data_IF_630466627349
#
_entry.id   IF_630466627349
#
_cell.length_a   1.000
_cell.length_b   1.000
_cell.length_c   1.000
_cell.angle_alpha   90.00
_cell.angle_beta   90.00
_cell.angle_gamma   90.00
#
_symmetry.space_group_name_H-M   'P 1'
#
loop_
_entity.id
_entity.type
_entity.pdbx_description
1 polymer ?
#
# COMPACT_ATOMS: atom_id res chain seq x y z
N UNK A 1 -8.73 -19.86 17.39
CA UNK A 1 -7.85 -18.92 17.39
C UNK A 1 -6.24 -19.00 17.24
N UNK A 2 -5.98 -18.87 16.04
CA UNK A 2 -4.99 -18.68 15.18
C UNK A 2 -3.88 -17.65 15.69
N UNK A 3 -2.68 -17.96 16.69
CA UNK A 3 -1.99 -16.66 16.68
C UNK A 3 -0.90 -16.99 15.72
N UNK A 4 -0.49 -15.94 14.53
CA UNK A 4 0.33 -15.82 13.81
C UNK A 4 1.65 -15.09 14.64
N UNK A 5 2.84 -15.86 14.40
CA UNK A 5 3.92 -15.12 15.19
C UNK A 5 4.37 -14.01 14.31
N UNK A 6 5.19 -13.04 14.96
CA UNK A 6 5.26 -11.56 14.53
C UNK A 6 6.71 -11.67 13.37
N UNK A 7 7.14 -12.50 12.93
CA UNK A 7 7.95 -12.51 11.97
C UNK A 7 7.66 -13.58 10.65
N UNK A 8 6.50 -13.48 10.16
CA UNK A 8 5.69 -14.30 8.85
C UNK A 8 6.37 -13.93 7.47
N UNK A 9 7.40 -13.09 7.09
CA UNK A 9 7.60 -13.06 6.13
C UNK A 9 9.09 -14.04 5.71
N UNK A 10 8.96 -15.23 5.86
CA UNK A 10 10.50 -15.83 5.14
C UNK A 10 9.87 -15.92 3.71
N UNK A 11 10.70 -15.67 2.56
CA UNK A 11 10.68 -15.97 1.46
C UNK A 11 10.25 -16.67 0.63
N UNK A 12 10.67 -18.17 1.16
CA UNK A 12 10.18 -19.56 0.87
C UNK A 12 8.53 -19.45 0.93
N UNK A 13 8.17 -18.92 1.10
CA UNK A 13 6.67 -19.25 1.29
C UNK A 13 5.45 -18.29 0.28
N UNK A 14 6.75 -17.99 -0.30
CA UNK A 14 5.79 -16.50 -1.63
C UNK A 14 6.41 -16.98 -3.04
N UNK A 15 7.08 -18.10 -3.21
CA UNK A 15 7.63 -18.26 -4.50
C UNK A 15 6.55 -19.47 -5.41
N UNK A 16 5.50 -19.60 -4.57
CA UNK A 16 3.94 -20.10 -4.68
C UNK A 16 2.58 -19.32 -4.60
N UNK A 17 3.07 -18.04 -3.88
CA UNK A 17 1.66 -17.42 -3.88
C UNK A 17 1.23 -16.73 -5.30
N UNK A 18 -0.02 -16.66 -5.57
CA UNK A 18 -0.32 -15.75 -6.41
C UNK A 18 0.26 -14.60 -6.63
N UNK A 19 0.34 -13.63 -7.54
CA UNK A 19 0.70 -12.66 -8.01
C UNK A 19 -0.25 -11.34 -6.72
N UNK A 20 0.57 -10.58 -6.34
CA UNK A 20 0.05 -9.86 -4.81
C UNK A 20 -1.60 -9.11 -5.68
N UNK A 21 -1.71 -8.61 -6.84
CA UNK A 21 -2.80 -8.14 -7.79
C UNK A 21 -4.57 -9.45 -7.08
N UNK A 22 -3.56 -10.17 -7.75
CA UNK A 22 -4.91 -11.94 -6.89
C UNK A 22 -5.16 -11.72 -5.78
N UNK A 23 -4.03 -11.87 -5.03
CA UNK A 23 -4.36 -11.97 -3.66
C UNK A 23 -4.81 -10.97 -3.24
N UNK A 24 -4.94 -9.23 -3.59
CA UNK A 24 -5.86 -8.02 -2.93
C UNK A 24 -6.86 -8.35 -3.06
N UNK A 25 -7.49 -8.59 -4.91
CA UNK A 25 -8.56 -9.44 -5.60
C UNK A 25 -9.08 -10.30 -4.37
N UNK A 26 -8.93 -11.75 -3.95
CA UNK A 26 -9.43 -12.54 -3.57
C UNK A 26 -9.60 -11.82 -2.19
N UNK A 27 -9.09 -11.37 -1.45
CA UNK A 27 -9.46 -10.48 0.17
C UNK A 27 -10.36 -9.52 -0.10
N UNK A 28 -10.29 -9.26 -0.76
CA UNK A 28 -11.54 -8.01 -1.20
C UNK A 28 -12.89 -8.68 -1.37
N UNK A 29 -12.73 -9.69 -2.21
CA UNK A 29 -14.46 -10.41 -2.43
C UNK A 29 -14.48 -11.12 -1.42
N UNK A 30 -13.73 -12.18 -0.72
CA UNK A 30 -13.92 -12.47 0.31
C UNK A 30 -14.61 -11.55 1.73
N UNK A 31 -14.21 -10.14 1.77
CA UNK A 31 -15.01 -9.35 2.42
C UNK A 31 -16.13 -8.64 2.06
N UNK A 32 -16.11 -8.23 0.55
CA UNK A 32 -17.54 -8.37 0.31
C UNK A 32 -19.07 -9.44 0.32
N UNK A 33 -18.53 -10.83 0.36
CA UNK A 33 -18.69 -12.00 0.86
C UNK A 33 -19.77 -12.11 1.86
N UNK A 34 -18.84 -11.13 3.39
CA UNK A 34 -18.76 -11.09 4.22
C UNK A 34 -19.95 -10.48 4.98
N UNK A 35 -19.58 -9.23 4.43
CA UNK A 35 -20.43 -7.72 4.74
C UNK A 35 -20.68 -6.66 3.47
N UNK A 36 -21.58 -6.98 2.09
CA UNK A 36 -21.73 -6.47 1.30
C UNK A 36 -22.29 -4.86 1.69
N UNK A 37 -21.02 -4.18 1.48
CA UNK A 37 -21.21 -2.45 1.72
C UNK A 37 -21.76 -2.00 0.30
N UNK A 38 -23.06 -1.53 0.44
CA UNK A 38 -23.50 -0.70 -0.65
C UNK A 38 -22.76 0.32 -1.36
N UNK A 39 -22.12 0.86 -0.59
CA UNK A 39 -20.68 1.81 -1.05
C UNK A 39 -19.72 1.58 -1.15
N UNK A 40 -19.17 1.07 -2.04
CA UNK A 40 -17.68 0.37 -2.00
C UNK A 40 -17.76 1.40 -3.38
N UNK A 41 -16.60 2.01 -3.56
CA UNK A 41 -16.37 3.03 -5.03
C UNK A 41 -16.08 2.01 -5.88
N UNK A 42 -16.70 2.27 -7.27
CA UNK A 42 -16.68 1.44 -8.51
C UNK A 42 -15.24 1.36 -9.11
N UNK A 43 -14.01 2.03 -9.00
CA UNK A 43 -13.26 2.15 -9.01
C UNK A 43 -12.27 2.81 -8.08
N UNK A 44 -11.09 1.63 -7.88
CA UNK A 44 -10.40 2.58 -7.18
C UNK A 44 -8.76 2.00 -6.89
N UNK A 45 -7.80 2.70 -6.46
CA UNK A 45 -6.54 1.96 -6.56
C UNK A 45 -5.90 1.67 -5.09
N UNK A 46 -5.25 0.70 -5.40
CA UNK A 46 -4.33 0.36 -3.79
C UNK A 46 -2.90 0.59 -4.49
N UNK A 47 -2.00 1.24 -3.75
CA UNK A 47 -0.79 1.41 -3.35
C UNK A 47 -0.05 0.80 -2.37
N UNK A 48 0.82 -0.77 -2.51
CA UNK A 48 1.27 -1.16 -2.11
C UNK A 48 2.72 -0.61 -1.60
N UNK A 49 3.04 0.38 -0.89
CA UNK A 49 4.12 1.03 -0.21
C UNK A 49 4.94 0.45 0.28
N UNK A 50 5.41 -0.34 -0.48
CA UNK A 50 6.79 -1.60 0.30
C UNK A 50 8.36 -0.32 0.43
N UNK A 51 8.96 -1.42 0.63
CA UNK A 51 10.88 -1.09 0.58
C UNK A 51 11.54 -0.52 -0.01
N UNK A 52 11.14 -1.28 -1.52
CA UNK A 52 12.09 -1.46 -2.74
C UNK A 52 11.53 -0.79 -3.48
N UNK A 53 9.76 -0.66 -3.83
CA UNK A 53 8.90 0.14 -4.85
C UNK A 53 7.94 0.40 -4.13
N UNK A 54 7.02 1.36 -4.74
CA UNK A 54 5.26 1.40 -4.69
C UNK A 54 4.83 0.59 -5.29
N UNK A 55 3.75 -0.03 -5.61
CA UNK A 55 3.22 -0.90 -6.80
C UNK A 55 1.45 -0.53 -6.50
N UNK A 56 1.22 0.14 -7.60
CA UNK A 56 -0.11 0.41 -7.98
C UNK A 56 -0.85 0.00 -8.60
N UNK A 57 -2.05 -1.07 -7.85
CA UNK A 57 -3.15 -2.09 -8.47
C UNK A 57 -4.55 -1.44 -8.79
N UNK A 58 -5.11 -1.18 -10.36
CA UNK A 58 -6.37 -0.43 -10.38
C UNK A 58 -7.59 -1.59 -10.45
N UNK A 59 -8.27 -1.44 -9.93
CA UNK A 59 -9.65 -2.12 -9.92
C UNK A 59 -10.84 -1.44 -10.13
N UNK A 60 -11.41 -2.53 -10.51
CA UNK A 60 -12.94 -2.07 -11.03
C UNK A 60 -14.10 -2.79 -10.01
N UNK A 61 -14.60 -2.28 -9.16
CA UNK A 61 -15.06 -3.52 -8.19
C UNK A 61 -14.06 -4.62 -7.72
N UNK A 62 -14.55 -5.84 -7.09
CA UNK A 62 -13.04 -7.01 -7.16
C UNK A 62 -12.16 -7.43 -8.06
N UNK A 63 -12.53 -7.09 -9.75
CA UNK A 63 -11.98 -7.19 -10.15
C UNK A 63 -10.64 -6.11 -10.57
N UNK A 64 -9.30 -7.30 -11.11
CA UNK A 64 -8.29 -6.33 -11.43
C UNK A 64 -8.05 -5.99 -12.85
N UNK A 65 -7.71 -4.86 -12.89
CA UNK A 65 -7.90 -3.94 -14.51
C UNK A 65 -6.18 -4.44 -14.54
N UNK A 66 -5.35 -3.62 -14.60
CA UNK A 66 -3.71 -2.86 -14.66
C UNK A 66 -2.70 -2.57 -13.27
N UNK A 67 -1.73 -2.96 -13.22
CA UNK A 67 -0.72 -1.91 -12.14
C UNK A 67 0.38 -1.34 -12.57
N UNK A 68 0.79 -0.60 -11.87
CA UNK A 68 2.22 0.29 -11.91
C UNK A 68 3.08 -0.14 -11.09
N UNK A 69 4.59 0.21 -11.34
CA UNK A 69 5.77 -0.29 -10.40
C UNK A 69 5.84 1.27 -10.60
N UNK A 70 6.47 2.33 -9.39
CA UNK A 70 7.00 2.93 -9.14
C UNK A 70 8.77 3.07 -8.22
N UNK A 71 9.78 3.12 -8.69
CA UNK A 71 10.82 2.93 -8.89
C UNK A 71 11.25 3.38 -7.34
N UNK A 72 10.57 3.94 -6.12
CA UNK A 72 10.69 4.67 -4.56
C UNK A 72 10.52 3.58 -3.67
N UNK A 73 10.84 3.41 -2.72
CA UNK A 73 10.33 2.60 -1.59
C UNK A 73 11.10 3.58 -0.51
N UNK A 74 10.97 2.31 0.50
CA UNK A 74 11.69 2.81 1.62
C UNK A 74 12.80 3.12 2.02
N UNK A 75 13.62 1.71 1.16
CA UNK A 75 15.14 1.96 0.77
C UNK A 75 15.62 3.00 0.83
N UNK A 76 14.97 4.08 -0.55
CA UNK A 76 15.26 5.10 -0.80
C UNK A 76 15.12 6.67 0.45
N UNK A 77 14.82 6.64 1.04
CA UNK A 77 14.35 6.67 2.30
C UNK A 77 15.07 6.86 3.25
N UNK A 78 15.84 5.33 3.56
CA UNK A 78 16.74 5.17 4.28
C UNK A 78 18.09 5.72 3.77
N UNK A 79 18.83 5.46 2.38
CA UNK A 79 19.91 6.10 1.99
C UNK A 79 19.62 7.93 1.90
N UNK A 80 18.71 8.70 2.22
CA UNK A 80 18.56 9.83 2.26
C UNK A 80 18.71 10.57 3.89
N UNK A 81 18.01 9.32 4.23
CA UNK A 81 18.43 9.96 6.07
C UNK A 81 19.58 9.18 6.95
N UNK A 82 19.95 8.24 5.79
CA UNK A 82 21.60 8.29 6.49
C UNK A 82 22.63 9.04 6.29
N UNK A 83 22.20 9.80 4.76
CA UNK A 83 23.17 11.12 4.07
C UNK A 83 22.69 11.90 5.31
N UNK A 84 21.50 12.50 5.52
CA UNK A 84 21.15 13.79 6.10
C UNK A 84 21.94 13.38 7.78
N UNK A 85 21.52 12.39 8.42
CA UNK A 85 22.29 11.89 9.78
C UNK A 85 23.42 11.69 9.87
N UNK A 86 23.99 11.52 8.86
CA UNK A 86 25.73 10.75 8.65
C UNK A 86 25.77 9.60 9.83
N UNK A 87 24.73 8.34 9.29
CA UNK A 87 24.92 7.18 9.94
C UNK A 87 24.44 5.88 8.99
N UNK A 88 24.51 4.73 9.51
CA UNK A 88 24.76 3.71 8.63
C UNK A 88 22.88 3.54 8.02
N UNK A 89 22.41 3.16 6.85
CA UNK A 89 21.16 2.87 6.49
C UNK A 89 20.23 1.96 7.01
N UNK A 90 21.12 1.00 8.25
CA UNK A 90 20.12 0.09 9.14
C UNK A 90 19.74 0.86 10.03
N UNK A 91 20.67 1.72 10.74
CA UNK A 91 20.49 2.88 11.90
C UNK A 91 19.51 3.74 10.81
N UNK A 92 19.76 4.58 9.92
CA UNK A 92 18.23 5.32 9.63
C UNK A 92 17.03 4.56 9.31
N UNK A 93 16.77 3.17 8.89
CA UNK A 93 15.90 2.95 8.95
C UNK A 93 15.09 2.60 10.06
N UNK A 94 15.59 2.16 11.24
CA UNK A 94 15.21 2.60 12.78
C UNK A 94 14.95 4.14 13.02
N UNK A 95 15.45 5.03 12.87
CA UNK A 95 15.48 6.56 13.02
C UNK A 95 13.92 6.86 11.89
N UNK A 96 13.70 6.19 10.80
CA UNK A 96 12.82 6.23 10.01
C UNK A 96 11.47 6.48 10.83
N UNK A 97 11.79 4.77 11.21
CA UNK A 97 10.52 4.21 12.03
C UNK A 97 9.74 4.88 13.11
N UNK A 98 11.10 5.12 13.84
CA UNK A 98 10.85 6.26 15.46
C UNK A 98 10.36 7.39 15.56
N UNK A 99 10.60 7.74 13.95
CA UNK A 99 10.89 9.42 13.63
C UNK A 99 11.74 10.13 14.57
N UNK A 100 12.95 9.08 14.92
CA UNK A 100 13.82 10.16 15.58
C UNK A 100 14.41 11.22 15.14
N UNK A 101 14.61 12.54 16.09
CA UNK A 101 15.42 13.67 15.30
C UNK A 101 14.17 14.93 14.47
N UNK A 102 13.01 14.02 13.98
CA UNK A 102 11.87 14.33 12.67
C UNK A 102 12.75 14.00 11.86
N UNK A 103 13.42 12.85 11.34
CA UNK A 103 13.99 12.16 10.17
C UNK A 103 12.72 12.61 9.25
N UNK A 104 11.90 11.91 9.46
CA UNK A 104 10.63 11.77 8.16
C UNK A 104 10.11 13.79 7.45
N UNK A 105 10.85 14.59 8.34
CA UNK A 105 10.35 15.83 7.89
C UNK A 105 11.33 16.62 7.59
N UNK A 106 12.74 15.80 6.97
CA UNK A 106 13.73 16.76 6.54
C UNK A 106 13.34 17.03 4.76
N UNK A 107 13.74 18.23 4.18
CA UNK A 107 13.35 18.35 3.37
C UNK A 107 13.80 17.31 1.88
N UNK A 108 14.96 16.27 1.91
CA UNK A 108 15.12 15.56 1.19
C UNK A 108 14.05 14.50 0.87
N UNK A 109 12.97 13.96 2.61
CA UNK A 109 12.46 13.39 2.42
C UNK A 109 11.21 14.09 1.88
N UNK A 110 10.36 15.21 2.15
CA UNK A 110 9.35 15.97 1.18
C UNK A 110 10.21 15.76 -0.18
N UNK A 111 10.91 16.44 -0.30
CA UNK A 111 11.20 15.62 -2.01
C UNK A 111 10.84 15.21 -2.89
N UNK A 112 11.14 13.67 -2.32
CA UNK A 112 10.64 12.25 -2.55
C UNK A 112 9.17 11.97 -2.40
N UNK A 113 9.06 12.68 -0.95
CA UNK A 113 7.29 12.14 -1.32
C UNK A 113 6.77 12.84 -2.26
N UNK A 114 6.82 14.27 -2.62
CA UNK A 114 6.64 15.13 -3.68
C UNK A 114 6.70 14.32 -5.24
N UNK A 115 8.02 13.79 -5.46
CA UNK A 115 8.07 12.78 -6.61
C UNK A 115 7.20 11.48 -6.70
N UNK A 116 7.38 10.81 -5.51
CA UNK A 116 6.48 9.52 -5.60
C UNK A 116 4.58 10.24 -6.04
N UNK A 117 4.43 11.33 -5.34
CA UNK A 117 2.99 11.84 -5.79
C UNK A 117 2.88 12.43 -6.82
N UNK A 118 4.02 13.11 -7.60
CA UNK A 118 3.63 12.75 -9.14
C UNK A 118 3.91 11.93 -9.90
N UNK A 119 4.54 10.66 -9.42
CA UNK A 119 4.60 9.11 -10.23
C UNK A 119 2.70 8.89 -10.00
N UNK A 120 2.54 8.33 -9.04
CA UNK A 120 0.79 8.28 -8.75
C UNK A 120 0.37 9.07 -9.61
N UNK A 121 0.34 10.03 -9.89
CA UNK A 121 -0.23 11.03 -10.55
C UNK A 121 -0.50 10.53 -12.04
N UNK A 122 0.78 10.88 -12.68
CA UNK A 122 1.48 9.83 -13.68
C UNK A 122 0.28 9.12 -14.27
N UNK A 123 0.39 8.06 -13.05
CA UNK A 123 -0.01 6.58 -13.49
C UNK A 123 -1.41 6.55 -13.20
N UNK A 124 -2.44 7.17 -12.51
CA UNK A 124 -3.60 7.70 -12.11
C UNK A 124 -4.09 8.29 -13.58
N UNK A 125 -3.47 9.04 -13.97
CA UNK A 125 -3.96 9.80 -15.46
C UNK A 125 -3.58 8.98 -16.09
N UNK A 126 -2.44 8.11 -16.63
CA UNK A 126 -2.65 6.69 -17.87
C UNK A 126 -3.47 6.32 -17.66
N UNK A 127 -4.27 5.57 -16.60
CA UNK A 127 -5.15 4.46 -16.65
C UNK A 127 -6.54 5.24 -16.65
N UNK A 128 -6.74 6.32 -16.62
CA UNK A 128 -8.07 7.55 -16.80
C UNK A 128 -7.97 7.14 -18.43
N UNK A 129 -6.89 7.50 -19.25
CA UNK A 129 -6.57 8.06 -20.54
C UNK A 129 -7.19 6.33 -21.00
N UNK A 130 -6.60 5.36 -20.62
CA UNK A 130 -6.62 4.16 -21.42
C UNK A 130 -7.40 2.90 -21.13
N UNK A 131 -8.41 3.67 -20.07
CA UNK A 131 -9.48 3.07 -19.67
C UNK A 131 -11.01 4.05 -20.45
N UNK A 132 -11.91 3.39 -20.74
CA UNK A 132 -12.92 3.75 -21.14
C UNK A 132 -14.01 4.35 -20.01
N UNK A 133 -14.62 5.39 -19.55
CA UNK A 133 -15.34 5.94 -18.90
C UNK A 133 -14.48 5.72 -16.94
N UNK A 134 -13.31 5.02 -17.03
CA UNK A 134 -12.84 5.49 -16.09
C UNK A 134 -13.14 7.23 -15.03
N UNK A 135 -13.44 6.72 -13.66
CA UNK A 135 -13.62 7.80 -12.78
C UNK A 135 -13.69 7.21 -11.35
N UNK A 136 -11.88 7.00 -11.72
CA UNK A 136 -11.12 6.87 -10.51
C UNK A 136 -11.16 8.33 -9.43
N UNK A 137 -11.42 7.71 -8.28
CA UNK A 137 -11.75 9.19 -7.11
C UNK A 137 -10.94 8.33 -5.73
N UNK A 138 -11.03 7.62 -5.59
CA UNK A 138 -10.23 6.80 -4.40
C UNK A 138 -8.77 6.05 -4.63
N UNK A 139 -8.11 5.95 -3.64
CA UNK A 139 -6.46 5.76 -3.24
C UNK A 139 -6.45 5.06 -2.10
N UNK A 140 -6.15 3.23 -1.72
CA UNK A 140 -6.35 2.58 -0.34
C UNK A 140 -4.72 2.41 -0.32
N UNK A 141 -4.43 3.22 0.58
CA UNK A 141 -2.37 2.86 1.01
C UNK A 141 -2.43 1.58 2.02
N UNK A 142 -1.81 1.00 1.65
CA UNK A 142 -1.13 0.16 2.30
C UNK A 142 0.58 -0.39 2.57
N UNK A 143 1.06 -1.52 3.36
CA UNK A 143 2.39 -1.65 3.34
C UNK A 143 3.25 -1.03 4.30
N UNK A 144 4.69 -1.37 4.32
CA UNK A 144 4.75 -0.76 5.07
C UNK A 144 5.60 1.09 5.65
N UNK A 145 5.47 2.09 4.52
CA UNK A 145 5.58 2.98 4.07
C UNK A 145 4.53 3.92 4.26
N UNK A 146 2.87 2.98 4.22
CA UNK A 146 1.74 3.79 4.65
C UNK A 146 1.68 4.13 6.10
N UNK A 147 2.58 3.94 6.86
CA UNK A 147 2.31 4.10 8.33
C UNK A 147 3.33 5.65 8.74
N UNK A 148 4.16 5.76 7.16
CA UNK A 148 5.06 7.23 7.83
C UNK A 148 3.92 8.45 7.65
N UNK A 149 3.61 8.77 8.74
CA UNK A 149 2.57 9.93 8.32
C UNK A 149 2.87 11.17 7.90
N UNK A 150 3.95 11.66 7.92
CA UNK A 150 4.50 12.46 6.96
C UNK A 150 4.13 11.96 5.40
N UNK A 151 5.16 11.19 5.24
CA UNK A 151 4.95 11.10 3.82
C UNK A 151 3.06 11.10 3.08
N UNK A 152 2.70 10.53 3.86
CA UNK A 152 0.99 9.75 3.37
C UNK A 152 0.67 11.16 3.58
N UNK A 153 0.49 12.11 4.46
CA UNK A 153 0.13 13.66 4.70
C UNK A 153 0.76 14.61 3.51
N UNK A 154 1.86 14.25 2.83
CA UNK A 154 2.56 14.92 1.80
C UNK A 154 1.81 14.83 0.43
N UNK A 155 1.82 13.52 0.41
CA UNK A 155 0.96 12.98 -1.00
C UNK A 155 -0.14 13.13 -1.12
N UNK A 156 -1.16 12.99 0.03
CA UNK A 156 -2.65 13.32 -0.06
C UNK A 156 -2.64 14.87 -0.48
N UNK A 157 -1.85 15.53 0.59
CA UNK A 157 -2.20 17.24 -0.02
C UNK A 157 -1.65 17.33 -2.00
N UNK A 158 -0.87 16.31 -2.44
CA UNK A 158 -0.72 16.64 -3.75
C UNK A 158 -1.67 16.03 -4.46
N UNK A 159 -2.24 14.58 -4.16
CA UNK A 159 -3.03 13.89 -4.87
C UNK A 159 -4.69 14.76 -5.14
N UNK A 160 -5.31 15.00 -6.41
CA UNK A 160 -6.54 15.06 -6.49
C UNK A 160 -7.57 13.88 -6.16
N UNK A 161 -6.92 13.14 -5.34
CA UNK A 161 -8.04 11.96 -5.24
C UNK A 161 -7.85 11.62 -3.67
N UNK A 162 -8.71 11.01 -2.97
CA UNK A 162 -9.47 10.63 -1.85
C UNK A 162 -8.61 9.55 -0.92
N UNK A 163 -7.83 10.05 -0.25
CA UNK A 163 -6.79 9.00 0.08
C UNK A 163 -7.33 8.17 1.59
N UNK A 164 -7.20 6.71 1.58
CA UNK A 164 -7.63 6.46 2.21
C UNK A 164 -6.74 5.80 2.67
N UNK A 165 -6.68 4.60 3.88
CA UNK A 165 -6.01 3.22 4.41
C UNK A 165 -6.94 2.14 3.96
N UNK A 166 -6.08 1.54 3.93
CA UNK A 166 -7.12 0.08 2.99
C UNK A 166 -7.60 -0.88 3.99
N UNK A 167 -7.80 -0.52 5.34
CA UNK A 167 -8.65 -1.11 6.35
C UNK A 167 -9.59 -0.65 6.52
N UNK A 168 -9.61 0.52 5.52
CA UNK A 168 -11.53 1.33 5.49
C UNK A 168 -12.76 0.32 4.65
N UNK A 169 -11.64 0.17 3.47
CA UNK A 169 -12.47 -1.12 2.57
C UNK A 169 -12.66 -2.52 3.37
N UNK A 170 -12.36 -2.44 4.63
CA UNK A 170 -12.88 -3.71 5.39
C UNK A 170 -13.63 -3.81 6.21
N UNK A 171 -14.96 -4.63 6.50
CA UNK A 171 -16.02 -4.67 7.44
C UNK A 171 -15.24 -4.72 8.85
N UNK A 172 -15.95 -3.74 9.39
CA UNK A 172 -15.78 -3.26 10.79
C UNK A 172 -15.45 -4.74 12.11
N UNK A 173 -16.08 -5.44 11.54
CA UNK A 173 -15.69 -7.01 12.07
C UNK A 173 -14.61 -7.58 11.75
N UNK A 174 -14.35 -7.46 11.04
CA UNK A 174 -12.88 -7.83 10.71
C UNK A 174 -11.77 -7.15 10.90
N UNK A 175 -11.72 -5.87 11.27
CA UNK A 175 -10.98 -4.73 11.44
C UNK A 175 -10.24 -4.79 13.14
N UNK A 176 -10.04 -6.17 13.26
CA UNK A 176 -8.93 -6.28 14.33
C UNK A 176 -7.67 -5.59 14.84
N UNK A 177 -7.44 -5.29 15.68
CA UNK A 177 -6.28 -4.05 15.36
C UNK A 177 -4.34 -4.13 15.02
N UNK A 178 -4.73 -4.93 14.30
CA UNK A 178 -3.27 -5.43 13.63
C UNK A 178 -3.22 -6.24 12.91
N UNK A 179 -3.84 -6.98 12.03
CA UNK A 179 -3.72 -8.35 11.34
C UNK A 179 -4.13 -8.11 10.03
N UNK A 180 -5.04 -7.17 9.32
CA UNK A 180 -4.57 -7.00 8.22
C UNK A 180 -3.63 -6.16 7.60
N UNK A 181 -3.38 -5.13 8.20
CA UNK A 181 -2.26 -3.95 7.98
C UNK A 181 -1.02 -4.28 7.88
N UNK A 182 -1.12 -5.52 8.39
CA UNK A 182 0.58 -6.07 8.08
C UNK A 182 1.09 -6.93 7.14
N UNK A 183 -0.13 -7.72 6.92
CA UNK A 183 0.59 -8.51 5.30
C UNK A 183 -1.18 -9.35 4.44
N UNK A 184 -1.86 -8.11 3.80
CA UNK A 184 -3.02 -7.99 3.21
C UNK A 184 -3.05 -9.10 2.08
N UNK A 185 -1.94 -9.08 1.67
CA UNK A 185 -1.24 -9.79 0.08
C UNK A 185 -1.40 -11.10 1.12
N UNK A 186 -0.96 -11.67 1.98
CA UNK A 186 -0.68 -13.30 2.26
C UNK A 186 -1.97 -13.64 2.37
N UNK A 187 -2.82 -12.72 3.17
CA UNK A 187 -4.54 -13.24 3.55
C UNK A 187 -5.10 -13.34 2.45
N UNK A 188 -5.32 -12.32 1.22
CA UNK A 188 -5.48 -13.00 0.18
C UNK A 188 -5.23 -13.94 -0.50
N UNK A 189 -3.90 -14.11 -0.49
CA UNK A 189 -3.45 -15.73 -1.04
C UNK A 189 -3.88 -16.92 -0.70
N UNK A 190 -3.93 -16.76 0.99
CA UNK A 190 -4.67 -18.19 1.83
C UNK A 190 -5.88 -18.15 1.95
N UNK A 191 -7.33 -17.22 1.17
CA UNK A 191 -8.33 -17.30 0.60
C UNK A 191 -8.66 -17.96 -0.73
N UNK A 192 -7.04 -18.16 -1.61
CA UNK A 192 -7.39 -18.64 -3.13
C UNK A 192 -7.15 -19.97 -2.95
N UNK A 193 -7.06 -20.55 -1.27
CA UNK A 193 -6.91 -22.22 -1.15
C UNK A 193 -8.12 -22.98 -1.08
N UNK A 194 -9.54 -22.42 -0.92
CA UNK A 194 -10.46 -22.98 -0.41
C UNK A 194 -11.47 -22.89 -1.35
N UNK A 195 -11.29 -22.47 -2.60
CA UNK A 195 -12.33 -22.63 -4.17
C UNK A 195 -12.07 -24.09 -4.75
N UNK A 196 -12.70 -24.93 -4.48
CA UNK A 196 -12.73 -26.09 -4.96
C UNK A 196 -14.28 -26.22 -5.18
#
# INVERSE_FOLDING_TARGET
>A
MWILPPNCCSVSVLERAAPACIAYGNLLRAYEALDPQPDHPAEYCIADMGHQSIRLYFYRGSVFETSRIIEYGGQALDALIADAAAVDPHIAANYKRANYSEVQDIQACHDLYNRVAVEIMRAVNFYGFNTPNADLQDIYFTGGLARLTAMTQDIANTLSLNVHQLDELMPDSLAGPHTVDSCPAVLGALLQGDGK
#
